data_IF_967641272999
#
_entry.id   IF_967641272999
#
_cell.length_a   1.000
_cell.length_b   1.000
_cell.length_c   1.000
_cell.angle_alpha   90.00
_cell.angle_beta   90.00
_cell.angle_gamma   90.00
#
_symmetry.space_group_name_H-M   'P 1'
#
loop_
_entity.id
_entity.type
_entity.pdbx_description
1 polymer ?
#
# COMPACT_ATOMS: atom_id res chain seq x y z
N UNK A 1 18.04 3.67 19.08
CA UNK A 1 17.27 4.77 18.04
C UNK A 1 17.00 5.73 19.10
N UNK A 2 16.77 6.92 18.97
CA UNK A 2 16.41 7.89 19.79
C UNK A 2 15.33 8.07 19.47
N UNK A 3 14.45 8.70 20.75
CA UNK A 3 13.01 8.60 21.09
C UNK A 3 12.81 10.16 19.71
N UNK A 4 13.51 11.07 19.53
CA UNK A 4 13.43 11.89 18.83
C UNK A 4 13.04 11.64 17.09
N UNK A 5 14.01 10.67 17.11
CA UNK A 5 14.33 10.03 15.39
C UNK A 5 12.30 9.28 15.22
N UNK A 6 12.11 8.60 16.18
CA UNK A 6 10.89 8.25 16.03
C UNK A 6 9.48 9.03 15.76
N UNK A 7 9.88 10.11 16.79
CA UNK A 7 8.99 11.33 16.39
C UNK A 7 8.61 12.22 15.12
N UNK A 8 9.96 12.38 14.91
CA UNK A 8 10.50 12.63 13.48
C UNK A 8 9.79 11.83 12.50
N UNK A 9 10.27 10.50 13.05
CA UNK A 9 9.52 9.57 11.56
C UNK A 9 7.62 9.87 11.48
N UNK A 10 7.55 9.70 12.88
CA UNK A 10 5.75 9.87 12.42
C UNK A 10 5.73 10.74 11.86
N UNK A 11 6.51 12.17 12.51
CA UNK A 11 5.43 13.72 11.49
C UNK A 11 6.12 13.44 9.88
N UNK A 12 7.13 13.04 9.49
CA UNK A 12 7.12 12.19 7.99
C UNK A 12 5.91 11.87 7.33
N UNK A 13 5.09 10.97 8.14
CA UNK A 13 4.10 10.07 7.70
C UNK A 13 2.86 10.87 8.00
N UNK A 14 2.92 11.34 9.22
CA UNK A 14 1.82 12.39 9.17
C UNK A 14 1.45 13.39 8.27
N UNK A 15 2.72 14.03 7.70
CA UNK A 15 2.58 15.09 6.51
C UNK A 15 2.31 14.52 5.28
N UNK A 16 3.46 13.54 4.77
CA UNK A 16 3.77 13.32 3.37
C UNK A 16 3.50 11.55 3.57
N UNK A 17 3.52 10.98 3.88
CA UNK A 17 3.41 9.45 4.47
C UNK A 17 1.79 8.80 3.84
N UNK A 18 1.57 7.59 3.51
CA UNK A 18 0.08 6.77 3.10
C UNK A 18 0.28 5.32 3.93
N UNK A 19 -0.52 5.07 4.64
CA UNK A 19 -0.81 3.97 5.50
C UNK A 19 -2.12 3.31 5.56
N UNK A 20 -1.58 2.13 5.23
CA UNK A 20 -3.16 1.41 4.49
C UNK A 20 -3.48 -0.19 3.79
N UNK A 21 -4.07 -0.60 3.23
CA UNK A 21 -4.37 -1.98 2.50
C UNK A 21 -3.99 -1.66 1.33
N UNK A 22 -3.94 -2.68 0.38
CA UNK A 22 -3.96 -2.94 -1.16
C UNK A 22 -4.59 -3.98 -1.10
N UNK A 23 -5.51 -4.23 -2.09
CA UNK A 23 -6.07 -4.95 -2.57
C UNK A 23 -5.67 -5.38 -3.51
N UNK A 24 -5.01 -6.75 -4.27
CA UNK A 24 -4.95 -7.05 -5.36
C UNK A 24 -5.40 -8.53 -6.00
N UNK A 25 -5.51 -9.11 -6.81
CA UNK A 25 -5.54 -10.55 -7.27
C UNK A 25 -4.42 -10.92 -7.47
N UNK A 26 -3.33 -12.13 -7.64
CA UNK A 26 -2.06 -12.85 -7.98
C UNK A 26 -2.56 -13.51 -9.05
N UNK A 27 -2.38 -13.33 -10.60
CA UNK A 27 -2.27 -14.26 -11.72
C UNK A 27 -2.49 -15.52 -11.21
N UNK A 28 -3.29 -16.13 -11.27
CA UNK A 28 -3.30 -17.65 -11.39
C UNK A 28 -3.77 -17.69 -10.02
N UNK A 29 -4.58 -17.08 -9.26
CA UNK A 29 -5.56 -17.21 -7.67
C UNK A 29 -6.42 -16.66 -7.59
N UNK A 30 -7.50 -17.41 -7.23
CA UNK A 30 -8.76 -16.87 -7.59
C UNK A 30 -9.30 -15.93 -6.15
N UNK A 31 -8.26 -16.00 -5.03
CA UNK A 31 -8.36 -14.92 -3.85
C UNK A 31 -7.81 -13.92 -4.48
N UNK A 32 -8.88 -12.66 -3.22
CA UNK A 32 -8.15 -11.45 -3.21
C UNK A 32 -7.34 -11.38 -2.40
N UNK A 33 -5.94 -10.54 -2.19
CA UNK A 33 -5.20 -10.73 -1.45
C UNK A 33 -5.20 -9.08 -0.92
N UNK A 34 -5.16 -9.37 0.78
CA UNK A 34 -4.96 -7.89 1.28
C UNK A 34 -3.69 -7.74 1.97
N UNK A 35 -2.95 -6.40 1.27
CA UNK A 35 -1.50 -6.79 2.10
C UNK A 35 -1.62 -5.26 2.82
N UNK A 36 -0.89 -5.57 3.61
CA UNK A 36 -0.49 -3.97 4.08
C UNK A 36 0.40 -3.13 3.55
N UNK A 37 0.38 -1.82 3.49
CA UNK A 37 1.11 -0.86 2.90
C UNK A 37 1.27 0.37 3.48
N UNK A 38 3.02 0.67 3.91
CA UNK A 38 3.13 2.08 4.18
C UNK A 38 3.90 2.45 2.89
N UNK A 39 4.25 3.55 2.93
CA UNK A 39 4.19 4.35 1.56
C UNK A 39 4.56 6.05 1.65
N UNK A 40 5.81 6.45 1.52
CA UNK A 40 6.03 7.61 1.06
C UNK A 40 6.80 8.37 -0.24
N UNK A 41 6.26 9.80 -0.87
CA UNK A 41 6.62 9.90 -1.99
C UNK A 41 6.67 11.56 -1.86
N UNK A 42 8.12 12.37 -2.11
CA UNK A 42 8.34 13.64 -1.97
C UNK A 42 9.30 14.20 -3.10
N UNK A 43 9.82 14.85 -3.45
CA UNK A 43 10.48 15.76 -4.63
C UNK A 43 11.48 16.00 -3.67
N UNK A 44 11.56 15.58 -2.11
CA UNK A 44 12.90 16.26 -1.50
C UNK A 44 14.00 14.91 -1.11
N UNK A 45 14.73 14.59 -1.72
CA UNK A 45 15.67 13.55 -2.08
C UNK A 45 15.90 13.61 -0.91
N UNK A 46 16.89 14.42 0.03
CA UNK A 46 17.49 14.31 1.77
C UNK A 46 16.65 13.65 2.35
N UNK A 47 15.27 14.14 2.60
CA UNK A 47 14.08 13.87 3.33
C UNK A 47 14.15 11.70 3.35
N UNK A 48 14.02 11.72 2.03
CA UNK A 48 13.46 10.52 1.84
C UNK A 48 15.19 9.60 2.14
N UNK A 49 16.34 9.88 2.09
CA UNK A 49 17.65 9.07 1.95
C UNK A 49 17.57 9.32 3.80
N UNK A 50 17.40 9.91 4.47
CA UNK A 50 17.62 10.18 5.92
C UNK A 50 16.31 9.30 6.74
N UNK A 51 14.88 9.30 6.05
CA UNK A 51 13.93 8.23 6.66
C UNK A 51 14.74 6.92 6.64
N UNK A 52 15.10 6.54 5.19
CA UNK A 52 15.70 5.13 4.76
C UNK A 52 17.08 4.44 5.60
N UNK A 53 17.62 5.26 5.79
CA UNK A 53 18.51 5.17 6.90
C UNK A 53 17.85 4.86 8.67
N UNK A 54 17.30 5.36 8.68
CA UNK A 54 16.28 5.03 10.45
C UNK A 54 15.40 3.59 9.93
N UNK A 55 14.79 3.56 9.12
CA UNK A 55 14.35 2.43 8.84
C UNK A 55 15.33 1.29 8.75
N UNK A 56 16.08 1.58 8.54
CA UNK A 56 17.23 0.25 8.14
C UNK A 56 17.98 0.16 10.00
N UNK A 57 18.01 1.46 10.65
CA UNK A 57 18.31 1.36 11.88
C UNK A 57 17.38 0.36 12.66
N UNK A 58 15.88 0.82 12.24
CA UNK A 58 15.02 -0.11 12.29
C UNK A 58 14.76 -1.48 12.33
N UNK A 59 15.85 -2.34 11.95
CA UNK A 59 15.78 -3.78 10.82
C UNK A 59 14.71 -3.70 9.90
N UNK A 60 14.23 -2.43 9.09
CA UNK A 60 13.47 -2.30 8.25
C UNK A 60 13.98 -2.69 6.81
N UNK A 61 13.36 -3.12 5.46
CA UNK A 61 13.59 -3.14 4.29
C UNK A 61 12.83 -2.41 3.83
N UNK A 62 13.06 -0.84 3.15
CA UNK A 62 11.87 -0.62 2.16
C UNK A 62 12.73 -0.66 0.63
N UNK A 63 11.34 -1.14 -0.28
CA UNK A 63 11.44 -0.54 -1.73
C UNK A 63 11.93 0.57 -2.01
N UNK A 64 12.78 1.10 -2.20
CA UNK A 64 13.06 2.45 -2.97
C UNK A 64 13.01 2.37 -4.50
N UNK A 65 12.19 3.27 -4.83
CA UNK A 65 11.81 4.11 -6.34
C UNK A 65 12.17 5.60 -6.42
N UNK A 66 12.64 5.70 -7.40
CA UNK A 66 12.52 7.13 -8.14
C UNK A 66 11.91 7.43 -9.63
N UNK A 67 11.34 8.17 -10.05
CA UNK A 67 10.12 8.25 -11.01
C UNK A 67 10.35 9.69 -11.43
N UNK A 68 11.42 9.60 -12.55
CA UNK A 68 11.89 10.92 -13.51
C UNK A 68 10.80 11.49 -14.31
N UNK A 69 9.59 12.83 -14.12
CA UNK A 69 9.24 13.23 -14.36
C UNK A 69 9.15 13.64 -16.31
N UNK A 70 7.94 13.80 -16.76
CA UNK A 70 8.09 13.60 -18.58
C UNK A 70 7.99 15.38 -18.79
N UNK A 71 7.07 15.78 -17.76
CA UNK A 71 7.45 17.57 -18.37
C UNK A 71 8.11 18.15 -17.80
N UNK A 72 8.88 18.93 -18.29
CA UNK A 72 10.01 19.91 -17.89
C UNK A 72 9.77 20.97 -16.64
N UNK A 73 8.25 21.07 -16.20
CA UNK A 73 8.27 22.14 -15.38
C UNK A 73 7.62 21.06 -13.70
N UNK A 74 7.99 20.06 -13.78
CA UNK A 74 7.26 19.27 -12.89
C UNK A 74 8.76 18.65 -12.48
N UNK A 75 8.69 18.19 -11.17
CA UNK A 75 10.01 17.84 -10.40
C UNK A 75 10.00 15.99 -9.98
N UNK A 76 11.25 15.80 -10.47
CA UNK A 76 11.45 14.65 -9.91
C UNK A 76 10.90 14.24 -8.54
N UNK A 77 10.25 12.81 -8.35
CA UNK A 77 9.95 12.54 -7.16
C UNK A 77 11.16 10.93 -7.13
N UNK A 78 10.88 11.03 -5.21
CA UNK A 78 11.74 9.79 -4.64
C UNK A 78 10.51 9.25 -3.85
N UNK A 79 10.50 8.23 -3.83
CA UNK A 79 9.93 7.11 -2.86
C UNK A 79 10.51 5.65 -2.67
N UNK A 80 9.47 5.08 -1.42
CA UNK A 80 9.67 3.96 -0.81
C UNK A 80 8.34 3.23 -0.30
N UNK A 81 8.50 1.74 -0.47
CA UNK A 81 6.87 1.35 -0.09
C UNK A 81 7.81 0.04 1.06
N UNK A 82 6.79 -0.08 1.98
CA UNK A 82 6.81 -1.13 2.98
C UNK A 82 5.73 -1.96 3.04
N UNK A 83 5.61 -3.52 2.57
CA UNK A 83 4.35 -3.78 2.07
C UNK A 83 4.26 -5.18 3.14
N UNK A 84 5.74 -5.76 4.09
CA UNK A 84 5.49 -6.86 4.87
C UNK A 84 5.01 -6.61 6.06
N UNK A 85 4.02 -7.25 6.68
CA UNK A 85 3.08 -7.44 7.12
C UNK A 85 4.28 -7.25 8.60
N UNK A 86 5.14 -7.97 8.91
CA UNK A 86 6.14 -7.65 9.98
C UNK A 86 6.92 -6.41 10.05
N UNK A 87 6.97 -5.89 8.99
CA UNK A 87 7.77 -4.83 8.83
C UNK A 87 6.97 -3.53 9.23
N UNK A 88 5.45 -3.41 8.53
CA UNK A 88 4.66 -2.75 9.11
C UNK A 88 3.67 -2.51 10.21
N UNK A 89 4.04 -3.74 11.38
CA UNK A 89 3.59 -4.03 12.51
C UNK A 89 4.79 -3.62 13.59
N UNK A 90 6.28 -3.69 13.04
CA UNK A 90 7.05 -3.32 14.15
C UNK A 90 6.58 -1.60 13.63
N UNK A 91 6.64 -1.00 12.30
CA UNK A 91 6.62 0.47 12.20
C UNK A 91 5.14 0.99 13.32
N UNK A 92 3.82 0.47 12.89
CA UNK A 92 2.98 1.01 13.88
C UNK A 92 2.95 0.34 15.44
N UNK A 93 3.72 -0.16 15.68
CA UNK A 93 4.15 -0.49 16.89
C UNK A 93 4.89 0.84 17.79
N UNK A 94 6.31 1.30 16.80
CA UNK A 94 6.93 2.29 17.25
C UNK A 94 6.99 3.53 16.99
N UNK A 95 5.94 4.06 15.90
CA UNK A 95 5.94 4.76 15.43
C UNK A 95 3.57 5.63 16.25
N UNK A 96 3.37 4.61 16.60
CA UNK A 96 1.58 4.85 16.72
C UNK A 96 1.90 5.63 17.92
N UNK A 97 2.99 5.90 19.43
CA UNK A 97 2.70 6.75 20.12
C UNK A 97 2.78 8.32 19.68
N UNK A 98 3.60 8.31 18.29
CA UNK A 98 4.16 9.89 18.12
C UNK A 98 2.99 10.21 17.06
N UNK A 99 2.20 9.14 16.38
CA UNK A 99 1.50 9.83 15.56
C UNK A 99 0.42 11.11 15.89
N UNK A 100 -0.28 11.67 15.52
CA UNK A 100 -0.84 12.72 15.67
C UNK A 100 -2.13 12.44 14.36
N UNK A 101 -2.19 13.13 12.91
CA UNK A 101 -3.05 13.16 11.96
C UNK A 101 -3.34 11.31 11.53
N UNK A 102 -2.35 11.02 11.63
CA UNK A 102 -2.60 9.41 10.92
C UNK A 102 -2.74 8.25 12.30
N UNK A 103 -3.19 9.02 13.14
CA UNK A 103 -2.99 7.84 14.60
C UNK A 103 -3.98 7.06 14.12
N UNK A 104 -5.28 7.10 13.50
CA UNK A 104 -6.27 6.19 13.55
C UNK A 104 -6.04 5.14 12.71
N UNK A 105 -5.00 5.58 11.55
CA UNK A 105 -4.74 4.55 10.31
C UNK A 105 -4.03 3.45 10.95
N UNK A 106 -2.55 4.35 11.96
CA UNK A 106 -1.59 3.60 12.47
C UNK A 106 -2.17 2.54 13.34
N UNK A 107 -3.40 3.00 14.60
CA UNK A 107 -3.93 2.07 15.40
C UNK A 107 -4.66 0.60 14.20
N UNK A 108 -5.58 0.93 13.21
CA UNK A 108 -6.26 -0.10 12.96
C UNK A 108 -5.01 -1.06 12.14
N UNK A 109 -3.97 -0.57 10.81
CA UNK A 109 -2.86 -1.51 10.72
C UNK A 109 -2.76 -2.14 11.72
N UNK A 110 -2.32 -1.55 13.33
CA UNK A 110 -1.52 -2.54 13.63
C UNK A 110 -2.48 -3.82 14.12
N UNK A 111 -3.70 -3.13 14.18
CA UNK A 111 -4.54 -4.28 14.75
C UNK A 111 -4.49 -5.68 13.96
N UNK A 112 -4.75 -5.23 12.19
CA UNK A 112 -4.80 -6.06 11.25
C UNK A 112 -3.56 -6.81 11.05
N UNK A 113 -2.42 -6.15 11.33
CA UNK A 113 -1.30 -6.74 11.33
C UNK A 113 -1.39 -8.39 12.56
N UNK A 114 -1.19 -7.50 13.74
CA UNK A 114 -1.42 -8.26 14.65
C UNK A 114 -2.30 -9.30 14.40
N UNK A 115 -3.74 -9.60 14.12
CA UNK A 115 -4.57 -10.65 13.85
C UNK A 115 -3.75 -11.57 12.56
N UNK A 116 -3.24 -11.02 11.68
CA UNK A 116 -2.51 -12.29 10.70
C UNK A 116 -1.13 -12.56 11.37
N UNK A 117 -0.62 -11.48 11.75
CA UNK A 117 0.84 -12.88 12.34
C UNK A 117 0.72 -13.23 13.48
N UNK A 118 -0.70 -13.50 13.92
CA UNK A 118 -0.99 -13.99 15.25
C UNK A 118 -1.66 -15.73 14.52
N UNK A 119 -2.09 -15.32 13.68
CA UNK A 119 -2.85 -16.67 12.71
C UNK A 119 -1.64 -17.28 11.86
N UNK A 120 -0.42 -16.57 11.50
CA UNK A 120 0.25 -17.29 10.31
C UNK A 120 1.43 -17.73 11.05
N UNK A 121 1.72 -16.46 11.92
CA UNK A 121 3.12 -16.48 11.92
C UNK A 121 4.13 -16.03 11.44
N UNK A 122 5.23 -15.24 11.37
CA UNK A 122 6.41 -14.60 11.02
C UNK A 122 7.27 -15.74 10.77
N UNK A 123 8.18 -15.43 9.53
CA UNK A 123 9.64 -16.61 9.28
C UNK A 123 10.47 -15.47 9.69
N UNK A 124 12.19 -16.08 9.65
CA UNK A 124 13.15 -15.07 9.95
C UNK A 124 13.36 -13.47 9.35
N UNK A 125 12.81 -13.64 8.29
CA UNK A 125 12.51 -12.57 7.15
C UNK A 125 11.66 -11.41 7.68
N UNK A 126 10.79 -11.81 8.56
CA UNK A 126 9.44 -11.16 9.07
C UNK A 126 8.30 -11.25 7.75
N UNK A 127 8.43 -12.37 6.95
CA UNK A 127 7.57 -12.54 6.28
C UNK A 127 6.25 -13.41 6.69
N UNK A 128 5.46 -13.17 6.51
CA UNK A 128 3.95 -14.42 6.61
C UNK A 128 4.95 -15.46 6.60
N UNK A 129 4.57 -16.79 7.28
CA UNK A 129 5.01 -18.52 6.85
C UNK A 129 3.53 -18.27 6.09
N UNK A 130 4.28 -18.90 5.09
CA UNK A 130 2.69 -19.82 3.82
C UNK A 130 2.87 -20.92 5.26
N UNK A 131 0.91 -21.00 5.22
CA UNK A 131 0.08 -21.98 6.30
C UNK A 131 0.71 -23.30 5.28
N UNK A 132 1.16 -24.29 5.95
CA UNK A 132 1.33 -26.12 5.37
C UNK A 132 1.48 -25.71 4.03
N UNK A 133 1.23 -27.22 3.65
CA UNK A 133 1.72 -27.50 2.25
C UNK A 133 1.46 -26.32 1.06
N UNK A 134 2.65 -26.48 0.00
CA UNK A 134 2.09 -25.68 -0.91
C UNK A 134 1.08 -25.22 -1.67
N UNK A 135 0.46 -24.35 -1.38
CA UNK A 135 -0.99 -23.81 -2.20
C UNK A 135 -1.79 -23.69 -1.15
N UNK A 136 -1.47 -23.71 -0.04
CA UNK A 136 -2.57 -23.80 1.52
C UNK A 136 -2.46 -22.35 1.72
N UNK A 137 -3.98 -21.89 1.83
CA UNK A 137 -4.41 -19.90 1.57
C UNK A 137 -4.93 -19.96 2.75
N UNK A 138 -4.64 -19.07 4.00
CA UNK A 138 -5.26 -18.89 5.05
C UNK A 138 -6.49 -18.07 4.84
N UNK A 139 -7.96 -17.83 4.99
CA UNK A 139 -8.39 -16.76 4.53
C UNK A 139 -8.58 -16.10 5.61
N UNK A 140 -9.11 -14.54 5.15
CA UNK A 140 -9.03 -13.34 6.03
C UNK A 140 -10.17 -13.76 6.99
N UNK A 141 -9.88 -13.41 8.19
CA UNK A 141 -11.34 -13.25 9.12
C UNK A 141 -12.20 -12.30 8.45
N UNK A 142 -13.65 -12.30 9.12
CA UNK A 142 -14.34 -10.75 9.61
C UNK A 142 -13.70 -9.82 9.63
N UNK A 143 -12.98 -9.98 11.02
CA UNK A 143 -12.46 -8.50 11.82
C UNK A 143 -11.47 -8.05 10.70
N UNK A 144 -10.09 -8.86 10.04
CA UNK A 144 -9.33 -8.32 9.53
C UNK A 144 -10.11 -7.26 7.82
N UNK A 145 -11.62 -8.51 7.54
CA UNK A 145 -11.91 -7.60 5.88
C UNK A 145 -12.52 -6.09 6.74
N UNK A 146 -12.84 -6.14 7.95
CA UNK A 146 -13.47 -5.26 8.41
C UNK A 146 -12.20 -3.75 8.35
N UNK A 147 -11.64 -4.35 9.19
CA UNK A 147 -10.30 -3.60 9.29
C UNK A 147 -9.87 -2.64 8.16
N UNK A 148 -9.51 -4.03 7.05
CA UNK A 148 -9.48 -3.05 5.72
C UNK A 148 -10.21 -2.36 5.56
N UNK A 149 -11.40 -2.56 5.53
CA UNK A 149 -12.80 -1.46 4.66
C UNK A 149 -12.70 -0.21 5.64
N UNK A 150 -12.18 -0.42 6.59
CA UNK A 150 -12.39 0.97 7.74
C UNK A 150 -11.16 1.83 7.09
N UNK A 151 -10.14 1.00 7.44
CA UNK A 151 -9.05 1.61 6.56
C UNK A 151 -8.84 2.24 5.12
N UNK A 152 -9.67 1.90 4.24
CA UNK A 152 -9.83 2.39 2.92
C UNK A 152 -10.66 3.19 3.18
N UNK A 153 -11.62 3.15 3.76
CA UNK A 153 -12.43 4.75 4.09
C UNK A 153 -11.72 5.58 4.45
N UNK A 154 -10.86 5.51 5.92
CA UNK A 154 -10.25 6.77 6.30
C UNK A 154 -9.42 7.18 5.31
N UNK A 155 -8.81 6.68 4.26
CA UNK A 155 -8.06 7.58 3.18
C UNK A 155 -8.78 7.96 2.08
N UNK A 156 -9.99 7.83 1.76
CA UNK A 156 -11.22 8.45 1.02
C UNK A 156 -11.49 10.11 1.71
N UNK A 157 -11.26 11.24 0.51
CA UNK A 157 -11.55 12.48 1.06
C UNK A 157 -13.32 12.62 0.58
N UNK A 158 -13.31 13.42 1.24
CA UNK A 158 -14.97 13.68 1.55
C UNK A 158 -15.97 12.79 1.79
N UNK A 159 -17.26 13.06 1.78
CA UNK A 159 -18.26 12.25 1.64
C UNK A 159 -18.38 11.43 0.26
N UNK A 160 -18.68 9.85 -0.07
CA UNK A 160 -18.47 9.42 -1.01
C UNK A 160 -19.69 10.22 -2.20
N UNK A 161 -19.75 10.34 -3.22
CA UNK A 161 -20.74 10.89 -4.04
C UNK A 161 -21.81 9.90 -3.99
N UNK A 162 -23.25 10.27 -3.83
CA UNK A 162 -24.59 9.55 -3.65
C UNK A 162 -24.22 8.68 -4.97
N UNK A 163 -23.95 7.41 -4.59
CA UNK A 163 -23.58 6.16 -6.05
C UNK A 163 -25.68 6.48 -6.69
N UNK A 164 -25.29 7.69 -7.42
CA UNK A 164 -26.56 7.81 -8.75
C UNK A 164 -25.99 6.45 -10.21
N UNK A 165 -26.16 5.18 -9.72
CA UNK A 165 -25.87 4.62 -10.85
C UNK A 165 -27.02 4.65 -12.07
N UNK A 166 -26.49 5.26 -12.91
CA UNK A 166 -27.53 5.21 -14.46
C UNK A 166 -27.10 3.37 -14.76
N UNK A 167 -28.36 3.07 -14.08
CA UNK A 167 -28.81 2.19 -15.02
C UNK A 167 -28.60 1.76 -16.29
N UNK A 168 -28.23 0.54 -17.28
CA UNK A 168 -27.55 1.02 -19.08
C UNK A 168 -26.29 1.25 -18.91
N UNK A 169 -25.58 1.10 -18.86
CA UNK A 169 -24.58 1.26 -20.11
C UNK A 169 -24.49 -0.49 -20.60
N UNK A 170 -25.70 -1.13 -20.80
CA UNK A 170 -24.99 -1.87 -22.29
C UNK A 170 -24.83 -1.93 -23.64
N UNK A 171 -24.07 -1.64 -24.42
CA UNK A 171 -23.68 -1.40 -25.52
C UNK A 171 -23.02 -0.24 -26.32
N UNK A 172 -21.69 -0.58 -25.90
CA UNK A 172 -20.52 0.27 -26.79
C UNK A 172 -19.32 -1.27 -27.22
N UNK A 173 -19.88 -2.22 -27.97
CA UNK A 173 -18.85 -3.12 -28.30
C UNK A 173 -18.07 -2.58 -29.68
N UNK A 174 -17.00 -2.79 -28.97
CA UNK A 174 -16.03 -2.66 -29.90
C UNK A 174 -16.28 -3.39 -31.72
N UNK A 175 -16.79 -2.77 -32.42
CA UNK A 175 -16.36 -2.73 -33.98
C UNK A 175 -15.53 -1.88 -34.43
N UNK A 176 -14.50 -3.00 -34.69
CA UNK A 176 -13.01 -2.32 -35.48
C UNK A 176 -12.91 -3.91 -35.94
N UNK A 177 -13.62 -3.74 -36.83
CA UNK A 177 -13.54 -4.63 -38.59
C UNK A 177 -13.05 -4.07 -39.49
N UNK A 178 -11.86 -3.82 -39.99
CA UNK A 178 -11.49 -4.32 -41.34
C UNK A 178 -11.71 -3.11 -42.49
N UNK A 179 -11.17 -2.40 -42.45
CA UNK A 179 -11.28 -1.82 -43.85
C UNK A 179 -9.77 -1.07 -44.25
N UNK A 180 -8.42 -1.47 -44.64
CA UNK A 180 -7.41 -0.75 -45.34
C UNK A 180 -6.72 -2.00 -46.39
N UNK A 181 -7.06 -2.49 -47.64
CA UNK A 181 -6.30 -3.50 -48.34
C UNK A 181 -6.10 -2.13 -49.40
N UNK A 182 -4.46 -2.32 -49.50
CA UNK A 182 -4.08 -1.20 -50.69
C UNK A 182 -3.97 -1.18 -51.88
N UNK A 183 -4.94 -1.14 -52.76
CA UNK A 183 -5.04 -1.16 -53.87
C UNK A 183 -4.14 -0.35 -55.08
N UNK A 184 -2.78 -2.00 -55.52
CA UNK A 184 -1.96 -1.17 -56.20
C UNK A 184 -1.64 -2.51 -57.39
N UNK A 185 -2.59 -2.09 -58.76
CA UNK A 185 -1.85 -2.50 -59.77
C UNK A 185 -2.41 -1.32 -61.06
N UNK A 186 -1.63 -1.04 -61.71
CA UNK A 186 -1.46 -0.54 -62.58
C UNK A 186 -0.07 0.15 -62.89
#
# INVERSE_FOLDING_TARGET
>A
MKETELAWLAGIWDGEGSVGVSRYRRPGNVNQVIAPQVQIQMTHEPTVVKTVEILREMGLTATAYTWRERKAHHKDMWGYNISRTGYVLRMATLLLPYAVTKREHWTLIKEFCEIRVGRMGLDDQGRLRKGGKPGWWVPYSDRELELADQLSRLTRRGKPAPVERPVDRQDATVQKSLESQPAGAA
#
